data_IF_967653253128
#
_entry.id   IF_967653253128
#
_cell.length_a   1.000
_cell.length_b   1.000
_cell.length_c   1.000
_cell.angle_alpha   90.00
_cell.angle_beta   90.00
_cell.angle_gamma   90.00
#
_symmetry.space_group_name_H-M   'P 1'
#
loop_
_entity.id
_entity.type
_entity.pdbx_description
1 polymer ?
#
# COMPACT_ATOMS: atom_id res chain seq x y z
N UNK A 1 -0.92 8.89 19.13
CA UNK A 1 -0.57 7.50 17.84
C UNK A 1 0.93 6.63 18.34
N UNK A 2 0.44 5.04 18.16
CA UNK A 2 1.19 4.26 18.54
C UNK A 2 1.94 3.17 17.37
N UNK A 3 2.79 3.16 17.41
CA UNK A 3 3.89 2.18 16.51
C UNK A 3 4.52 1.67 17.01
N UNK A 4 4.92 0.38 16.42
CA UNK A 4 5.32 -1.14 16.50
C UNK A 4 6.08 -1.55 16.03
N UNK A 5 7.48 -2.11 15.28
CA UNK A 5 7.78 -2.72 14.47
C UNK A 5 8.62 -4.10 14.97
N UNK A 6 8.99 -4.82 13.34
CA UNK A 6 10.11 -5.88 14.39
C UNK A 6 10.10 -6.27 12.50
N UNK A 7 12.07 -6.45 13.09
CA UNK A 7 12.37 -7.12 11.58
C UNK A 7 13.61 -8.01 11.71
N UNK A 8 13.36 -9.22 11.23
CA UNK A 8 14.62 -10.17 11.42
C UNK A 8 14.89 -10.77 9.95
N UNK A 9 16.32 -10.39 9.65
CA UNK A 9 17.49 -11.42 9.32
C UNK A 9 18.03 -12.20 9.47
N UNK A 10 17.59 -13.01 8.48
CA UNK A 10 18.62 -14.99 8.63
C UNK A 10 19.33 -14.87 7.08
N UNK A 11 19.95 -15.87 7.23
CA UNK A 11 20.44 -16.35 5.83
C UNK A 11 20.03 -17.69 5.30
N UNK A 12 19.38 -17.83 4.39
CA UNK A 12 18.82 -19.18 3.98
C UNK A 12 18.98 -19.45 3.28
N UNK A 13 19.86 -21.12 2.48
CA UNK A 13 20.70 -21.84 1.34
C UNK A 13 22.16 -20.13 0.95
N UNK A 14 22.54 -19.63 1.93
CA UNK A 14 23.53 -18.45 1.08
C UNK A 14 22.46 -17.21 0.64
N UNK A 15 21.39 -17.12 0.98
CA UNK A 15 20.82 -16.03 0.71
C UNK A 15 20.22 -15.02 1.73
N UNK A 16 20.35 -13.87 2.14
CA UNK A 16 19.34 -13.17 2.76
C UNK A 16 17.81 -13.67 3.10
N UNK A 17 17.20 -13.79 4.06
CA UNK A 17 16.20 -14.01 3.99
C UNK A 17 15.53 -12.71 5.13
N UNK A 18 14.93 -11.73 4.82
CA UNK A 18 14.14 -10.50 5.55
C UNK A 18 12.67 -10.84 5.73
N UNK A 19 12.38 -10.58 7.20
CA UNK A 19 10.65 -11.08 7.75
C UNK A 19 11.05 -9.54 8.25
N UNK A 20 9.31 -9.14 7.80
CA UNK A 20 9.51 -7.85 8.82
C UNK A 20 7.66 -7.58 8.76
N UNK A 21 7.27 -7.03 10.23
CA UNK A 21 6.16 -6.49 10.31
C UNK A 21 6.19 -5.31 11.50
N UNK A 22 5.17 -4.08 10.54
CA UNK A 22 4.52 -2.99 11.39
C UNK A 22 3.28 -2.98 11.84
N UNK A 23 3.32 -2.32 12.45
CA UNK A 23 1.78 -1.83 13.35
C UNK A 23 1.65 -0.53 13.83
N UNK A 24 0.68 0.11 13.14
CA UNK A 24 0.33 1.43 14.33
C UNK A 24 -1.12 1.83 14.42
N UNK A 25 -1.12 2.23 15.32
CA UNK A 25 -2.60 3.15 15.83
C UNK A 25 -2.98 4.07 16.66
N UNK A 26 -3.96 4.55 15.80
CA UNK A 26 -4.23 6.08 16.44
C UNK A 26 -5.34 6.23 17.00
N UNK A 27 -4.76 6.29 18.59
CA UNK A 27 -5.39 6.56 19.70
C UNK A 27 -6.36 7.62 19.26
N UNK A 28 -6.29 9.10 18.56
CA UNK A 28 -7.37 9.80 18.77
C UNK A 28 -8.01 9.78 18.02
N UNK A 29 -8.39 8.53 16.94
CA UNK A 29 -9.37 8.31 15.97
C UNK A 29 -10.73 7.99 16.93
N UNK A 30 -11.86 8.61 16.36
CA UNK A 30 -13.59 8.46 16.90
C UNK A 30 -14.03 7.62 15.64
N UNK A 31 -15.55 6.92 16.69
CA UNK A 31 -15.83 5.70 16.25
C UNK A 31 -16.57 6.01 14.98
N UNK A 32 -15.62 5.64 13.95
CA UNK A 32 -17.09 5.72 12.68
C UNK A 32 -18.47 5.19 12.57
N UNK A 33 -19.36 6.57 12.52
CA UNK A 33 -20.71 6.06 12.59
C UNK A 33 -21.58 4.82 11.86
N UNK A 34 -20.99 4.74 10.76
CA UNK A 34 -21.49 3.97 9.82
C UNK A 34 -20.87 2.24 10.43
N UNK A 35 -19.54 2.15 10.22
CA UNK A 35 -18.59 0.96 11.16
C UNK A 35 -19.27 0.40 12.35
N UNK A 36 -19.40 1.48 12.84
CA UNK A 36 -19.95 1.19 14.19
C UNK A 36 -18.71 0.88 15.32
N UNK A 37 -17.44 1.12 14.78
CA UNK A 37 -16.35 0.85 15.04
C UNK A 37 -15.20 1.56 14.66
N UNK A 38 -13.96 2.03 15.45
CA UNK A 38 -13.20 2.53 15.00
C UNK A 38 -12.61 2.11 14.00
N UNK A 39 -11.62 2.52 12.80
CA UNK A 39 -10.78 2.44 11.96
C UNK A 39 -10.00 3.02 12.20
N UNK A 40 -8.78 2.65 13.00
CA UNK A 40 -7.56 3.45 13.31
C UNK A 40 -6.46 2.45 13.71
N UNK A 41 -6.48 1.59 12.70
CA UNK A 41 -5.47 0.87 12.58
C UNK A 41 -4.79 0.79 11.18
N UNK A 42 -3.20 0.73 11.24
CA UNK A 42 -2.41 -0.31 9.75
C UNK A 42 -1.46 -0.93 10.39
N UNK A 43 -1.44 -2.05 9.33
CA UNK A 43 -0.35 -3.06 9.53
C UNK A 43 -0.15 -3.14 8.31
N UNK A 44 1.44 -3.59 8.53
CA UNK A 44 2.32 -4.08 7.25
C UNK A 44 2.87 -5.87 7.90
N UNK A 45 2.95 -6.67 6.71
CA UNK A 45 4.12 -7.92 6.87
C UNK A 45 4.76 -8.11 5.45
N UNK A 46 5.65 -8.35 5.34
CA UNK A 46 6.30 -8.68 4.81
C UNK A 46 7.43 -9.80 4.88
N UNK A 47 7.66 -10.74 3.04
CA UNK A 47 9.04 -10.80 2.99
C UNK A 47 9.91 -10.61 2.26
N UNK A 48 11.25 -10.82 2.56
CA UNK A 48 12.01 -10.73 1.27
C UNK A 48 13.15 -11.82 1.25
N UNK A 49 13.60 -12.38 0.37
CA UNK A 49 14.14 -13.65 -0.37
C UNK A 49 15.32 -12.96 -1.34
N UNK A 50 16.82 -12.67 -1.29
CA UNK A 50 18.09 -13.17 -1.93
C UNK A 50 18.24 -11.26 -1.73
N UNK A 51 19.24 -10.43 -3.13
CA UNK A 51 19.60 -9.79 -3.13
C UNK A 51 20.06 -8.80 -3.98
N UNK A 52 19.37 -7.86 -4.64
CA UNK A 52 19.58 -7.69 -6.33
C UNK A 52 20.77 -6.81 -5.61
N UNK A 53 21.86 -7.02 -6.19
CA UNK A 53 23.35 -6.19 -6.37
C UNK A 53 23.87 -5.74 -7.80
N UNK A 54 24.91 -4.95 -7.73
CA UNK A 54 25.45 -4.44 -9.08
C UNK A 54 25.91 -6.17 -9.84
N UNK A 55 26.41 -7.50 -9.59
CA UNK A 55 26.87 -8.42 -9.67
C UNK A 55 25.36 -9.22 -10.96
N UNK A 56 25.72 -9.89 -12.16
CA UNK A 56 25.03 -10.27 -12.93
C UNK A 56 24.75 -11.43 -12.38
N UNK A 57 23.21 -11.92 -12.47
CA UNK A 57 22.66 -12.91 -11.99
C UNK A 57 21.91 -12.67 -10.82
N UNK A 58 22.33 -11.80 -9.65
CA UNK A 58 21.94 -11.28 -8.52
C UNK A 58 20.66 -11.14 -8.56
N UNK A 59 19.62 -12.14 -7.71
CA UNK A 59 18.38 -11.53 -7.69
C UNK A 59 17.79 -11.30 -6.12
N UNK A 60 16.29 -10.79 -6.56
CA UNK A 60 15.46 -10.55 -5.04
C UNK A 60 14.24 -10.41 -5.50
N UNK A 61 13.41 -11.16 -4.48
CA UNK A 61 12.01 -11.04 -4.30
C UNK A 61 11.15 -10.95 -3.25
N UNK A 62 10.02 -10.11 -2.95
CA UNK A 62 9.16 -9.86 -2.04
C UNK A 62 8.05 -9.76 -2.03
N UNK A 63 7.19 -10.31 -1.46
CA UNK A 63 5.78 -9.93 -0.84
C UNK A 63 5.78 -9.42 0.64
N UNK A 64 4.42 -8.60 0.61
CA UNK A 64 4.36 -7.74 1.31
C UNK A 64 2.46 -7.69 1.54
N UNK A 65 1.97 -8.00 2.02
CA UNK A 65 0.64 -7.54 3.15
C UNK A 65 0.64 -6.65 3.32
N UNK A 66 -0.21 -5.60 3.58
CA UNK A 66 -0.58 -3.91 3.76
C UNK A 66 -1.67 -3.95 3.97
N UNK A 67 -2.56 -3.24 5.15
CA UNK A 67 -3.47 -2.90 5.13
C UNK A 67 -3.83 -1.10 6.26
N UNK A 68 -4.42 -0.41 5.51
CA UNK A 68 -4.59 0.81 6.46
C UNK A 68 -6.01 1.24 6.51
N UNK A 69 -6.62 0.91 7.21
CA UNK A 69 -7.94 1.75 7.62
C UNK A 69 -7.80 3.01 7.64
N UNK A 70 -9.16 3.79 7.40
CA UNK A 70 -9.40 5.00 7.15
C UNK A 70 -8.52 6.03 8.34
N UNK A 71 -8.77 6.14 9.37
CA UNK A 71 -9.04 7.21 10.68
C UNK A 71 -6.94 6.71 10.93
N UNK A 72 -6.74 6.06 10.29
CA UNK A 72 -5.15 4.68 11.25
C UNK A 72 -3.81 6.10 10.52
N UNK A 73 -3.82 6.50 9.40
CA UNK A 73 -2.64 7.54 8.88
C UNK A 73 -3.13 8.70 8.23
N UNK A 74 -2.14 9.82 7.83
CA UNK A 74 -2.57 10.86 7.23
C UNK A 74 -2.36 10.19 5.84
N UNK A 75 -2.82 10.59 5.28
CA UNK A 75 -3.02 9.86 3.60
C UNK A 75 -1.83 10.29 2.98
N UNK A 76 -1.47 11.37 3.34
CA UNK A 76 0.05 11.75 2.74
C UNK A 76 1.54 10.92 3.17
N UNK A 77 1.45 10.57 4.25
CA UNK A 77 2.58 10.05 4.86
C UNK A 77 2.61 8.17 3.88
N UNK A 78 1.08 7.54 2.99
CA UNK A 78 1.36 6.44 2.25
C UNK A 78 1.40 6.38 0.59
N UNK A 79 2.10 5.12 0.79
CA UNK A 79 2.96 4.87 -0.42
C UNK A 79 1.81 5.73 -1.58
N UNK A 80 2.40 6.50 -2.57
CA UNK A 80 0.84 6.96 -3.73
C UNK A 80 0.55 5.58 -4.39
N UNK A 81 1.41 4.61 -4.42
CA UNK A 81 1.46 3.96 -5.56
C UNK A 81 0.56 2.10 -4.83
N UNK A 82 0.21 2.48 -3.32
CA UNK A 82 -0.89 1.49 -3.01
C UNK A 82 -1.67 2.21 -2.46
N UNK A 83 -2.81 1.49 -3.67
CA UNK A 83 -3.99 2.02 -2.96
C UNK A 83 -4.63 3.57 -3.72
N UNK A 84 -3.76 3.56 -4.39
CA UNK A 84 -3.68 5.15 -5.46
C UNK A 84 -3.32 6.18 -4.33
N UNK A 85 -2.52 6.08 -2.87
CA UNK A 85 -2.84 6.67 -2.01
C UNK A 85 -3.52 7.08 -0.85
N UNK A 86 -4.35 6.36 -1.02
CA UNK A 86 -5.74 6.31 0.01
C UNK A 86 -5.91 5.64 1.16
N UNK A 87 -5.93 5.91 1.99
CA UNK A 87 -7.13 5.25 3.60
C UNK A 87 -7.29 4.36 3.19
N UNK A 88 -7.97 3.53 4.34
CA UNK A 88 -8.86 2.49 4.18
C UNK A 88 -9.05 1.27 2.54
N UNK A 89 -7.48 1.16 2.50
CA UNK A 89 -6.93 0.41 1.69
C UNK A 89 -6.46 -0.94 2.53
N UNK A 90 -6.10 -2.50 1.80
CA UNK A 90 -5.45 -3.76 2.15
C UNK A 90 -4.90 -4.09 0.71
N UNK A 91 -4.30 -5.03 0.43
CA UNK A 91 -3.80 -5.83 -0.33
C UNK A 91 -2.20 -6.25 -0.37
N UNK A 92 -1.98 -6.75 -1.74
CA UNK A 92 -0.29 -7.12 -1.43
C UNK A 92 0.19 -6.29 -2.59
N UNK A 93 1.38 -6.17 -2.36
CA UNK A 93 2.40 -5.93 -3.09
C UNK A 93 3.45 -7.08 -3.12
N UNK A 94 3.38 -7.57 -4.55
CA UNK A 94 4.50 -8.31 -4.92
C UNK A 94 6.01 -7.70 -5.90
N UNK A 95 7.32 -7.73 -5.49
CA UNK A 95 8.26 -7.30 -6.05
C UNK A 95 9.38 -8.08 -6.03
N UNK A 96 9.66 -7.72 -7.41
CA UNK A 96 11.10 -8.27 -7.98
C UNK A 96 12.14 -7.85 -8.36
N UNK A 97 13.75 -8.21 -8.06
CA UNK A 97 14.74 -7.41 -8.99
C UNK A 97 15.46 -8.25 -9.55
N UNK A 98 16.17 -8.11 -10.53
CA UNK A 98 17.11 -9.11 -11.50
C UNK A 98 18.06 -8.27 -11.97
N UNK A 99 19.50 -8.26 -11.67
CA UNK A 99 20.75 -8.46 -12.41
C UNK A 99 21.20 -8.58 -13.49
N UNK A 100 21.01 -8.16 -14.63
CA UNK A 100 21.00 -8.88 -15.95
C UNK A 100 22.46 -9.14 -16.71
N UNK A 101 22.64 -7.56 -15.94
CA UNK A 101 24.36 -7.03 -16.59
C UNK A 101 24.86 -6.57 -15.61
N UNK A 102 25.94 -6.65 -15.04
CA UNK A 102 27.28 -5.91 -14.72
C UNK A 102 26.28 -4.28 -14.34
N UNK A 103 25.80 -3.77 -13.11
CA UNK A 103 25.27 -2.70 -12.80
C UNK A 103 23.92 -2.42 -13.24
N UNK A 104 23.30 -3.10 -14.24
CA UNK A 104 21.97 -3.14 -14.98
C UNK A 104 21.01 -4.06 -14.10
N UNK A 105 20.06 -3.47 -13.88
CA UNK A 105 18.88 -3.93 -12.48
C UNK A 105 17.60 -3.98 -13.10
N UNK A 106 16.58 -4.38 -14.06
CA UNK A 106 15.35 -4.56 -14.05
C UNK A 106 14.96 -4.65 -12.21
N UNK A 107 13.60 -3.90 -12.34
CA UNK A 107 12.52 -4.12 -10.57
C UNK A 107 11.43 -4.20 -11.85
N UNK A 108 10.53 -5.09 -10.86
CA UNK A 108 9.39 -4.78 -11.07
C UNK A 108 8.62 -4.98 -10.09
N UNK A 109 7.13 -4.54 -9.64
CA UNK A 109 6.30 -3.90 -8.57
C UNK A 109 5.22 -4.36 -9.34
N UNK A 110 4.17 -5.25 -8.69
CA UNK A 110 2.72 -5.35 -8.83
C UNK A 110 2.03 -5.40 -7.67
N UNK A 111 1.05 -4.12 -7.64
CA UNK A 111 -0.13 -3.91 -6.63
C UNK A 111 -1.13 -4.32 -6.63
N UNK A 112 -1.99 -5.18 -6.11
CA UNK A 112 -2.94 -5.60 -5.87
C UNK A 112 -3.45 -5.13 -4.45
N UNK A 113 -4.64 -4.50 -4.32
CA UNK A 113 -5.11 -4.00 -3.56
C UNK A 113 -6.73 -3.51 -4.08
N UNK A 114 -7.66 -3.30 -2.59
CA UNK A 114 -9.26 -3.42 -2.45
C UNK A 114 -9.04 -2.81 -1.44
N UNK A 115 -10.48 -2.19 -1.28
CA UNK A 115 -10.92 -1.51 -0.10
C UNK A 115 -10.66 -2.11 1.09
N UNK A 116 -10.29 -1.73 2.77
CA UNK A 116 -10.15 -2.26 3.54
C UNK A 116 -11.90 -2.83 4.40
N UNK A 117 -12.67 -1.95 3.93
CA UNK A 117 -14.28 -1.76 4.84
C UNK A 117 -14.70 -1.49 4.04
N UNK A 118 -15.88 -2.14 3.92
CA UNK A 118 -17.05 -1.83 2.79
C UNK A 118 -17.61 -0.86 3.60
N UNK A 119 -17.33 0.27 3.94
CA UNK A 119 -17.88 1.46 4.49
C UNK A 119 -18.65 2.26 3.45
N UNK A 120 -20.03 2.79 3.85
CA UNK A 120 -20.53 3.94 2.24
C UNK A 120 -19.45 4.80 2.60
N UNK A 121 -19.22 5.53 1.19
CA UNK A 121 -18.62 7.22 1.71
C UNK A 121 -19.56 7.66 1.01
N UNK A 122 -19.59 9.10 1.23
CA UNK A 122 -20.31 10.10 0.21
C UNK A 122 -19.10 11.14 -0.40
N UNK A 123 -20.15 10.74 -1.50
CA UNK A 123 -19.27 11.47 -3.00
C UNK A 123 -19.95 13.14 -3.43
N UNK A 124 -19.28 13.89 -2.61
CA UNK A 124 -19.98 15.34 -3.45
C UNK A 124 -19.84 15.58 -4.77
N UNK A 125 -21.27 15.36 -6.00
CA UNK A 125 -21.21 15.11 -7.33
C UNK A 125 -21.32 16.63 -7.54
N UNK A 126 -20.60 18.16 -7.81
CA UNK A 126 -21.29 19.18 -8.27
C UNK A 126 -21.90 19.02 -10.22
N UNK A 127 -22.91 19.37 -9.95
CA UNK A 127 -23.78 19.46 -11.21
C UNK A 127 -23.37 20.34 -11.90
N UNK A 128 -23.05 20.33 -12.88
CA UNK A 128 -22.46 21.97 -13.75
C UNK A 128 -23.75 22.44 -14.53
N UNK A 129 -24.75 22.03 -15.03
CA UNK A 129 -25.53 22.05 -15.57
C UNK A 129 -26.86 22.98 -15.49
N UNK A 130 -26.65 23.38 -14.13
CA UNK A 130 -27.78 24.98 -13.91
C UNK A 130 -26.66 26.23 -13.50
N UNK A 131 -26.67 27.00 -14.33
CA UNK A 131 -25.90 28.54 -13.79
C UNK A 131 -25.98 28.70 -12.83
N UNK A 132 -27.48 28.03 -11.69
CA UNK A 132 -27.92 29.62 -10.78
C UNK A 132 -28.01 28.70 -9.71
N UNK A 133 -27.80 27.65 -9.08
CA UNK A 133 -27.63 26.70 -7.78
C UNK A 133 -26.58 25.95 -7.79
N UNK A 134 -25.83 25.57 -7.28
CA UNK A 134 -25.28 24.44 -6.87
C UNK A 134 -25.94 23.66 -6.34
N UNK A 135 -26.21 22.57 -7.10
CA UNK A 135 -26.90 21.53 -6.89
C UNK A 135 -26.04 20.16 -6.23
N UNK A 136 -25.62 19.98 -5.18
CA UNK A 136 -24.83 19.59 -4.62
C UNK A 136 -25.62 18.24 -3.70
N UNK A 137 -25.16 17.11 -5.18
CA UNK A 137 -26.03 15.79 -4.50
C UNK A 137 -24.76 14.84 -3.75
N UNK A 138 -25.23 14.43 -2.88
CA UNK A 138 -24.51 13.25 -2.12
C UNK A 138 -24.82 12.45 -2.59
N UNK A 139 -23.97 11.75 -3.11
CA UNK A 139 -24.19 9.98 -3.46
C UNK A 139 -23.43 9.51 -2.35
N UNK A 140 -24.43 8.63 -1.96
CA UNK A 140 -23.59 7.79 -0.42
C UNK A 140 -23.78 6.21 -1.27
N UNK A 141 -22.18 5.40 -1.32
CA UNK A 141 -22.62 4.37 -1.70
C UNK A 141 -21.22 3.47 -0.94
N UNK A 142 -20.89 1.78 -1.41
CA UNK A 142 -20.12 1.28 -1.50
C UNK A 142 -19.72 1.72 -2.80
N UNK A 143 -18.10 1.88 -2.91
CA UNK A 143 -17.44 2.00 -4.63
C UNK A 143 -16.51 1.24 -4.14
N UNK A 144 -16.88 0.25 -4.99
CA UNK A 144 -15.77 -0.63 -5.58
C UNK A 144 -14.04 -0.22 -6.34
N UNK A 145 -13.37 -0.28 -5.31
CA UNK A 145 -11.76 0.31 -5.47
C UNK A 145 -10.96 -0.54 -5.58
N UNK A 146 -11.45 -1.91 -6.69
CA UNK A 146 -10.28 -2.83 -7.00
C UNK A 146 -9.13 -1.94 -7.79
N UNK A 147 -7.89 -1.83 -6.83
CA UNK A 147 -6.48 -0.97 -8.05
C UNK A 147 -5.50 -2.24 -8.19
N UNK A 148 -5.60 -2.19 -9.52
CA UNK A 148 -3.69 -3.08 -9.90
C UNK A 148 -2.70 -2.05 -10.72
N UNK A 149 -1.83 -2.20 -10.17
CA UNK A 149 -0.94 -1.25 -10.94
C UNK A 149 0.54 -2.01 -10.76
N UNK A 150 0.97 -2.62 -12.18
CA UNK A 150 2.26 -3.21 -12.56
C UNK A 150 2.93 -1.81 -12.90
N UNK A 151 4.15 -1.45 -12.02
CA UNK A 151 5.33 -1.19 -12.28
C UNK A 151 6.86 -1.25 -12.47
N UNK A 152 7.75 -0.68 -13.96
CA UNK A 152 8.79 -2.02 -14.34
C UNK A 152 9.65 -0.38 -14.46
N UNK A 153 10.85 -0.80 -13.76
CA UNK A 153 12.23 0.03 -13.75
C UNK A 153 13.16 0.09 -13.89
N UNK A 154 14.24 0.21 -14.60
CA UNK A 154 15.40 -0.43 -15.52
C UNK A 154 16.27 0.61 -14.48
N UNK A 155 17.39 -0.04 -14.00
CA UNK A 155 18.55 1.15 -13.00
C UNK A 155 19.62 0.87 -13.36
N UNK A 156 20.45 1.67 -13.47
CA UNK A 156 22.08 1.74 -14.04
C UNK A 156 22.65 2.01 -12.55
N UNK A 157 23.33 1.26 -12.49
CA UNK A 157 24.48 2.10 -10.97
C UNK A 157 25.74 2.45 -12.21
N UNK A 158 27.03 3.63 -11.43
CA UNK A 158 27.51 4.03 -12.15
C UNK A 158 28.88 3.91 -11.15
#
# INVERSE_FOLDING_TARGET
>A
MIEGSADLTASVAGKPLRVFFDYAENMEAEVNPTAGKKLDTAMAFGVLYGAASATKGSWEFGVLYQQVEKDALFGQLLDSDFGDGNTDTQGYVLRGAYTFARNWTVNGTLFINELSNDVPQSVTVFNDSTPALYDTQVISGVFDRDYKRLQLDLNFRF
#
